data_IF_387911061738
#
_entry.id   IF_387911061738
#
_cell.length_a   1.000
_cell.length_b   1.000
_cell.length_c   1.000
_cell.angle_alpha   90.00
_cell.angle_beta   90.00
_cell.angle_gamma   90.00
#
_symmetry.space_group_name_H-M   'P 1'
#
loop_
_entity.id
_entity.type
_entity.pdbx_description
1 polymer ?
#
# COMPACT_ATOMS: atom_id res chain seq x y z
N UNK A 1 70.86 -44.19 -28.88
CA UNK A 1 69.87 -45.45 -28.71
C UNK A 1 68.43 -45.04 -28.18
N UNK A 2 67.53 -45.18 -28.80
CA UNK A 2 66.08 -45.22 -28.68
C UNK A 2 65.51 -45.50 -27.40
N UNK A 3 64.70 -44.66 -26.86
CA UNK A 3 64.28 -44.57 -25.20
C UNK A 3 62.83 -44.80 -25.89
N UNK A 4 61.94 -46.26 -25.59
CA UNK A 4 60.55 -46.26 -26.09
C UNK A 4 60.04 -45.42 -25.87
N UNK A 5 58.19 -45.31 -25.99
CA UNK A 5 57.16 -44.89 -25.59
C UNK A 5 56.77 -45.00 -24.81
N UNK A 6 55.92 -44.40 -23.68
CA UNK A 6 55.17 -44.48 -22.34
C UNK A 6 54.13 -45.20 -22.82
N UNK A 7 53.91 -46.90 -22.22
CA UNK A 7 52.90 -47.70 -22.57
C UNK A 7 51.38 -47.02 -21.76
N UNK A 8 51.37 -45.87 -21.24
CA UNK A 8 50.08 -45.42 -20.74
C UNK A 8 49.04 -45.32 -21.35
N UNK A 9 49.40 -44.53 -22.69
CA UNK A 9 48.67 -43.68 -23.84
C UNK A 9 48.06 -45.23 -24.98
N UNK A 10 48.87 -46.18 -24.89
CA UNK A 10 47.96 -47.45 -25.51
C UNK A 10 46.78 -48.24 -25.12
N UNK A 11 46.15 -47.97 -23.61
CA UNK A 11 45.02 -48.45 -23.16
C UNK A 11 44.03 -47.54 -23.53
N UNK A 12 43.86 -46.78 -24.24
CA UNK A 12 42.51 -45.62 -24.11
C UNK A 12 42.29 -45.91 -25.80
N UNK A 13 42.55 -46.92 -26.35
CA UNK A 13 42.36 -47.11 -27.87
C UNK A 13 41.68 -48.55 -27.80
N UNK A 14 41.14 -49.30 -27.16
CA UNK A 14 40.55 -50.41 -27.41
C UNK A 14 38.42 -49.94 -27.42
N UNK A 15 37.97 -50.31 -28.57
CA UNK A 15 36.44 -49.95 -28.48
C UNK A 15 35.78 -50.15 -27.46
N UNK A 16 35.69 -51.19 -26.70
CA UNK A 16 34.99 -51.34 -25.34
C UNK A 16 35.22 -49.98 -24.79
N UNK A 17 36.71 -49.65 -24.04
CA UNK A 17 36.37 -48.75 -23.22
C UNK A 17 35.98 -47.50 -23.38
N UNK A 18 35.68 -47.19 -24.59
CA UNK A 18 35.48 -46.02 -25.50
C UNK A 18 33.60 -46.39 -25.14
N UNK A 19 33.14 -47.33 -25.40
CA UNK A 19 31.53 -47.81 -25.28
C UNK A 19 31.11 -47.35 -23.61
N UNK A 20 32.16 -48.60 -22.83
CA UNK A 20 31.72 -47.93 -21.61
C UNK A 20 31.85 -46.62 -20.91
N UNK A 21 33.11 -45.68 -21.85
CA UNK A 21 32.78 -44.60 -21.20
C UNK A 21 31.85 -43.47 -21.63
N UNK A 22 30.95 -43.70 -22.37
CA UNK A 22 29.99 -43.79 -23.11
C UNK A 22 28.61 -43.65 -22.50
N UNK A 23 28.49 -45.06 -22.38
CA UNK A 23 27.59 -45.31 -21.41
C UNK A 23 27.51 -44.99 -20.18
N UNK A 24 28.93 -44.64 -19.44
CA UNK A 24 28.89 -44.33 -18.39
C UNK A 24 28.11 -42.64 -18.03
N UNK A 25 29.11 -41.80 -19.07
CA UNK A 25 28.89 -40.62 -19.28
C UNK A 25 27.27 -40.25 -19.68
N UNK A 26 26.23 -40.94 -20.51
CA UNK A 26 25.03 -41.07 -20.47
C UNK A 26 24.06 -41.49 -19.38
N UNK A 27 24.90 -42.28 -18.65
CA UNK A 27 24.26 -42.62 -16.97
C UNK A 27 24.39 -41.32 -16.00
N UNK A 28 25.67 -40.78 -16.24
CA UNK A 28 25.91 -39.41 -15.38
C UNK A 28 25.04 -38.22 -15.66
N UNK A 29 24.42 -38.16 -16.94
CA UNK A 29 23.53 -37.33 -17.72
C UNK A 29 22.05 -37.73 -17.24
N UNK A 30 21.77 -38.71 -17.12
CA UNK A 30 20.41 -39.40 -16.48
C UNK A 30 19.85 -39.38 -14.98
N UNK A 31 21.23 -38.42 -14.18
CA UNK A 31 21.00 -37.74 -13.14
C UNK A 31 20.26 -36.57 -12.36
N UNK A 32 20.22 -35.53 -13.97
CA UNK A 32 18.90 -34.70 -13.85
C UNK A 32 17.69 -34.77 -12.90
N UNK A 33 17.57 -34.36 -11.95
CA UNK A 33 15.95 -34.21 -11.15
C UNK A 33 14.74 -33.84 -12.32
N UNK A 34 14.06 -35.39 -12.57
CA UNK A 34 12.98 -35.29 -13.30
C UNK A 34 11.46 -34.39 -12.52
N UNK A 35 11.25 -33.44 -12.96
CA UNK A 35 10.25 -32.51 -12.01
C UNK A 35 9.26 -33.32 -11.70
N UNK A 36 8.42 -33.60 -11.13
CA UNK A 36 7.21 -34.12 -10.96
C UNK A 36 6.07 -33.47 -12.10
N UNK A 37 5.28 -34.30 -13.13
CA UNK A 37 4.75 -33.91 -13.70
C UNK A 37 3.14 -34.17 -13.63
N UNK A 38 2.07 -33.36 -13.59
CA UNK A 38 0.63 -33.93 -13.67
C UNK A 38 -0.21 -33.68 -14.94
N UNK A 39 -1.09 -34.36 -15.40
CA UNK A 39 -2.38 -33.41 -16.00
C UNK A 39 -3.13 -33.11 -15.39
N UNK A 40 -3.79 -31.86 -15.30
CA UNK A 40 -5.14 -31.04 -14.44
C UNK A 40 -6.11 -31.57 -15.25
N UNK A 41 -5.99 -31.96 -16.70
CA UNK A 41 -7.22 -32.34 -17.16
C UNK A 41 -7.01 -33.71 -18.21
N UNK A 42 -8.02 -34.72 -18.45
CA UNK A 42 -7.84 -34.87 -20.30
C UNK A 42 -7.50 -34.46 -21.28
N UNK A 43 -6.32 -34.67 -21.81
CA UNK A 43 -6.31 -34.06 -22.95
C UNK A 43 -5.39 -32.81 -22.78
N UNK A 44 -4.65 -32.58 -21.56
CA UNK A 44 -4.16 -31.81 -21.22
C UNK A 44 -2.51 -31.97 -21.63
N UNK A 45 -1.81 -31.67 -21.32
CA UNK A 45 -0.31 -31.72 -21.30
C UNK A 45 0.39 -31.98 -20.00
N UNK A 46 0.87 -32.62 -19.53
CA UNK A 46 1.26 -32.62 -18.46
C UNK A 46 2.43 -31.57 -17.87
N UNK A 47 1.50 -30.57 -16.85
CA UNK A 47 2.60 -29.94 -16.55
C UNK A 47 3.67 -29.97 -15.03
N UNK A 48 4.75 -29.37 -15.15
CA UNK A 48 5.48 -29.36 -14.45
C UNK A 48 5.13 -28.73 -12.38
N UNK A 49 4.97 -30.30 -11.82
CA UNK A 49 4.70 -29.57 -10.02
C UNK A 49 6.22 -28.88 -9.42
N UNK A 50 5.45 -27.54 -9.36
CA UNK A 50 6.66 -27.13 -8.03
C UNK A 50 6.36 -27.41 -6.66
N UNK A 51 6.96 -26.71 -5.88
CA UNK A 51 6.71 -26.63 -4.09
C UNK A 51 5.48 -26.27 -4.20
N UNK A 52 4.81 -26.67 -3.15
CA UNK A 52 3.59 -25.96 -2.56
C UNK A 52 3.70 -24.56 -2.07
N UNK A 53 3.13 -23.36 -2.09
CA UNK A 53 3.13 -22.35 -1.69
C UNK A 53 3.26 -22.39 -0.21
N UNK A 54 4.09 -21.35 0.49
CA UNK A 54 4.65 -21.15 1.86
C UNK A 54 4.69 -19.66 2.31
N UNK A 55 5.19 -19.41 3.33
CA UNK A 55 5.03 -17.96 3.97
C UNK A 55 6.28 -17.46 3.55
N UNK A 56 6.49 -16.09 3.38
CA UNK A 56 7.85 -15.11 2.96
C UNK A 56 8.67 -15.35 4.11
N UNK A 57 9.35 -15.94 4.22
CA UNK A 57 10.71 -15.87 5.51
C UNK A 57 11.57 -15.49 5.17
N UNK A 58 12.42 -14.63 6.16
CA UNK A 58 13.71 -14.51 5.91
C UNK A 58 14.63 -14.31 7.21
N UNK A 59 15.64 -14.05 6.76
CA UNK A 59 16.98 -14.18 8.55
C UNK A 59 16.33 -13.48 9.11
N UNK A 60 15.56 -12.34 9.04
CA UNK A 60 14.82 -11.50 10.08
C UNK A 60 13.89 -12.31 11.00
N UNK A 61 12.66 -12.97 11.13
CA UNK A 61 12.12 -13.61 11.70
C UNK A 61 12.38 -13.92 13.24
N UNK A 62 13.40 -14.31 13.82
CA UNK A 62 13.98 -14.57 15.46
C UNK A 62 13.78 -13.22 15.82
N UNK A 63 14.41 -12.30 15.21
CA UNK A 63 14.75 -10.68 15.71
C UNK A 63 13.43 -10.08 15.65
N UNK A 64 12.69 -10.22 14.51
CA UNK A 64 11.75 -9.52 14.60
C UNK A 64 10.24 -10.25 15.87
N UNK A 65 10.33 -11.32 16.17
CA UNK A 65 9.52 -12.04 17.20
C UNK A 65 10.52 -11.27 18.26
N UNK A 66 11.35 -11.21 18.63
CA UNK A 66 11.72 -11.19 19.97
C UNK A 66 12.02 -9.40 19.82
N UNK A 67 11.86 -8.68 18.79
CA UNK A 67 11.92 -7.01 19.53
C UNK A 67 10.32 -6.91 19.18
N UNK A 68 9.01 -7.93 18.81
CA UNK A 68 7.51 -7.11 19.13
C UNK A 68 7.33 -7.96 20.65
N UNK A 69 7.81 -8.78 21.18
CA UNK A 69 7.67 -9.23 21.96
C UNK A 69 8.13 -8.43 23.68
N UNK A 70 9.67 -7.71 22.59
CA UNK A 70 9.64 -6.54 24.18
C UNK A 70 8.77 -5.44 23.58
N UNK A 71 8.51 -4.99 22.67
CA UNK A 71 7.53 -4.32 22.57
C UNK A 71 6.21 -4.56 23.54
N UNK A 72 5.59 -5.27 23.13
CA UNK A 72 4.82 -5.97 24.14
C UNK A 72 4.56 -6.04 25.36
N UNK A 73 5.73 -6.75 26.06
CA UNK A 73 5.75 -6.36 27.31
C UNK A 73 6.43 -5.47 28.23
N UNK A 74 5.87 -4.50 27.32
CA UNK A 74 6.07 -2.78 28.09
C UNK A 74 4.68 -2.25 28.26
N UNK A 75 3.87 -3.19 27.65
CA UNK A 75 2.09 -3.34 28.39
C UNK A 75 1.66 -1.67 27.94
N UNK A 76 2.73 -0.97 26.91
CA UNK A 76 2.07 0.37 26.46
C UNK A 76 1.07 0.09 25.07
N UNK A 77 0.43 1.23 25.11
CA UNK A 77 -0.72 1.04 24.18
C UNK A 77 0.05 1.17 22.45
N UNK A 78 -0.31 0.31 21.98
CA UNK A 78 0.65 0.02 20.54
C UNK A 78 0.68 1.13 19.56
N UNK A 79 1.59 2.04 18.91
CA UNK A 79 1.77 2.98 18.41
C UNK A 79 0.73 2.88 17.05
N UNK A 80 0.48 3.59 16.26
CA UNK A 80 0.01 3.35 15.24
C UNK A 80 1.13 4.06 14.00
N UNK A 81 1.47 2.99 13.05
CA UNK A 81 2.48 3.47 11.65
C UNK A 81 1.41 3.39 11.05
N UNK A 82 1.88 4.23 9.52
CA UNK A 82 1.30 4.51 8.40
C UNK A 82 2.75 4.36 7.66
N UNK A 83 2.77 3.90 6.48
CA UNK A 83 3.10 3.14 5.34
C UNK A 83 2.87 4.14 4.63
N UNK A 84 3.97 5.17 3.48
CA UNK A 84 3.93 5.90 2.51
C UNK A 84 4.86 5.94 1.10
N UNK A 85 5.04 5.99 0.35
CA UNK A 85 6.03 5.68 -0.89
C UNK A 85 7.47 4.80 0.06
N UNK A 86 7.87 4.09 -0.81
CA UNK A 86 9.09 3.12 -0.85
C UNK A 86 9.32 1.97 -2.15
N UNK A 87 10.28 3.20 -2.55
CA UNK A 87 10.39 3.17 -4.07
C UNK A 87 11.86 2.70 -3.96
N UNK A 88 12.23 2.53 -5.73
CA UNK A 88 13.44 2.27 -6.41
C UNK A 88 13.89 3.49 -6.74
N UNK A 89 15.17 3.83 -6.17
CA UNK A 89 15.34 4.97 -6.55
C UNK A 89 17.03 4.68 -7.34
N UNK A 90 17.73 3.25 -7.43
CA UNK A 90 18.75 2.98 -7.92
C UNK A 90 18.60 3.32 -9.45
N UNK A 91 18.08 3.24 -10.12
CA UNK A 91 17.57 3.31 -11.65
C UNK A 91 17.95 2.61 -12.12
N UNK A 92 18.35 0.95 -11.93
CA UNK A 92 18.76 -0.12 -12.10
C UNK A 92 18.14 -0.42 -13.16
N UNK A 93 18.05 -0.73 -14.37
CA UNK A 93 17.10 -1.66 -15.54
C UNK A 93 18.29 -2.55 -16.50
N UNK A 94 17.14 -3.76 -16.02
CA UNK A 94 17.61 -4.60 -17.57
C UNK A 94 16.74 -4.87 -18.69
N UNK A 95 16.97 -4.34 -19.68
CA UNK A 95 16.69 -4.66 -20.90
C UNK A 95 15.63 -5.78 -21.40
N UNK A 96 15.68 -7.02 -20.95
CA UNK A 96 14.82 -8.01 -21.17
C UNK A 96 14.12 -8.74 -19.43
N UNK A 97 14.41 -7.94 -18.68
CA UNK A 97 14.07 -8.48 -17.56
C UNK A 97 13.21 -7.10 -16.52
N UNK A 98 12.98 -5.65 -17.35
CA UNK A 98 12.72 -4.52 -16.08
C UNK A 98 13.48 -3.96 -15.15
N UNK A 99 12.90 -3.43 -13.92
CA UNK A 99 13.81 -2.92 -13.23
C UNK A 99 14.37 -3.81 -12.39
N UNK A 100 15.43 -3.81 -12.12
CA UNK A 100 16.57 -4.46 -10.96
C UNK A 100 15.86 -4.87 -9.73
N UNK A 101 15.40 -4.07 -9.22
CA UNK A 101 14.78 -4.28 -7.90
C UNK A 101 13.19 -4.06 -8.09
N UNK A 102 12.75 -4.51 -6.87
CA UNK A 102 11.48 -4.30 -6.45
C UNK A 102 10.73 -3.03 -6.67
N UNK A 103 9.38 -2.74 -6.92
CA UNK A 103 8.38 -1.63 -6.94
C UNK A 103 7.85 -1.72 -5.32
N UNK A 104 7.84 -2.73 -5.25
CA UNK A 104 6.80 -3.24 -3.93
C UNK A 104 7.56 -2.87 -2.56
N UNK A 105 8.75 -2.09 -2.39
CA UNK A 105 8.80 -2.12 -1.03
C UNK A 105 8.57 -1.65 -0.15
N UNK A 106 7.21 -0.52 -0.42
CA UNK A 106 6.21 0.17 0.50
C UNK A 106 5.48 -1.20 1.00
N UNK A 107 4.66 -2.31 0.36
CA UNK A 107 4.57 -3.50 0.46
C UNK A 107 5.62 -4.54 1.40
N UNK A 108 6.44 -4.44 1.16
CA UNK A 108 7.72 -4.89 1.52
C UNK A 108 7.63 -4.42 3.50
N UNK A 109 7.72 -3.11 3.82
CA UNK A 109 7.60 -2.14 4.39
C UNK A 109 6.49 -2.62 5.66
N UNK A 110 5.34 -2.87 5.13
CA UNK A 110 3.67 -3.41 4.81
C UNK A 110 4.13 -4.66 5.93
N UNK A 111 4.52 -5.83 5.16
CA UNK A 111 4.49 -6.90 5.44
C UNK A 111 5.47 -6.72 6.69
N UNK A 112 6.55 -6.19 6.89
CA UNK A 112 7.40 -6.14 8.19
C UNK A 112 6.50 -5.64 9.42
N UNK A 113 6.17 -5.05 9.55
CA UNK A 113 4.93 -3.94 10.37
C UNK A 113 4.01 -5.36 10.46
N UNK A 114 3.44 -5.84 9.75
CA UNK A 114 2.91 -6.72 9.61
C UNK A 114 3.16 -8.59 10.45
N UNK A 115 4.71 -8.59 10.57
CA UNK A 115 5.09 -9.34 11.33
C UNK A 115 5.34 -8.92 13.13
N UNK A 116 5.26 -7.53 13.28
CA UNK A 116 5.36 -6.97 14.02
C UNK A 116 3.59 -6.54 15.11
N UNK A 117 2.95 -7.01 14.17
CA UNK A 117 1.59 -7.03 14.54
C UNK A 117 0.98 -7.53 16.07
N UNK A 118 0.33 -6.29 16.49
CA UNK A 118 -0.41 -6.20 17.86
C UNK A 118 0.46 -5.57 18.88
N UNK A 119 1.93 -5.49 18.95
CA UNK A 119 3.05 -4.88 19.12
C UNK A 119 2.87 -3.43 18.67
N UNK A 120 2.62 -3.22 17.46
CA UNK A 120 1.98 -2.04 16.92
C UNK A 120 1.07 -2.33 16.14
N UNK A 121 0.22 -0.87 15.93
CA UNK A 121 -0.86 -1.12 14.48
C UNK A 121 -0.56 -0.66 13.71
N UNK A 122 -1.10 -0.46 12.17
CA UNK A 122 -0.56 -0.26 11.17
C UNK A 122 -2.21 0.46 10.40
N UNK A 123 -1.79 1.47 10.03
CA UNK A 123 -3.02 2.43 9.48
C UNK A 123 -2.58 2.45 7.69
N UNK A 124 -3.79 2.32 7.22
CA UNK A 124 -4.00 2.35 5.76
C UNK A 124 -3.64 3.94 5.06
N UNK A 125 -3.01 3.92 4.52
CA UNK A 125 -2.57 5.37 4.06
C UNK A 125 -1.52 5.07 2.88
N UNK A 126 -1.25 3.91 2.42
CA UNK A 126 -0.34 4.16 0.88
C UNK A 126 -1.44 3.65 -0.40
N UNK A 127 -2.34 3.24 -0.29
CA UNK A 127 -3.25 2.88 -0.93
C UNK A 127 -5.02 3.31 -0.74
N UNK A 128 -4.90 4.47 0.00
CA UNK A 128 -6.64 4.71 0.26
C UNK A 128 -7.37 5.01 -0.69
N UNK A 129 -7.31 4.74 -1.94
CA UNK A 129 -8.59 4.81 -2.87
C UNK A 129 -9.77 4.07 -2.83
N UNK A 130 -9.73 2.80 -2.24
CA UNK A 130 -10.81 2.17 -2.06
C UNK A 130 -11.72 2.51 -0.90
N UNK A 131 -11.17 3.14 -0.12
CA UNK A 131 -11.66 3.51 1.86
C UNK A 131 -12.25 4.80 0.91
N UNK A 132 -11.37 5.58 0.08
CA UNK A 132 -12.35 7.22 0.20
C UNK A 132 -13.06 6.91 -1.39
N UNK A 133 -13.17 6.30 -1.68
CA UNK A 133 -14.40 5.82 -2.60
C UNK A 133 -15.57 5.29 -1.78
N UNK A 134 -15.40 4.20 -0.72
CA UNK A 134 -16.17 4.12 0.13
C UNK A 134 -16.82 5.01 1.21
N UNK A 135 -15.81 5.79 1.52
CA UNK A 135 -16.52 7.06 2.28
C UNK A 135 -17.20 8.04 1.46
N UNK A 136 -17.22 8.27 -0.25
CA UNK A 136 -17.93 8.95 -1.05
C UNK A 136 -18.98 8.13 -1.56
N UNK A 137 -19.15 6.96 -1.40
CA UNK A 137 -20.63 6.19 -1.41
C UNK A 137 -21.22 6.76 0.00
N UNK A 138 -20.74 6.23 0.61
CA UNK A 138 -21.15 6.45 2.78
C UNK A 138 -22.00 7.95 2.47
N UNK A 139 -21.08 8.98 2.55
CA UNK A 139 -21.50 10.10 2.08
C UNK A 139 -23.28 10.90 1.26
N UNK A 140 -22.98 10.00 0.30
CA UNK A 140 -23.96 9.69 -0.96
C UNK A 140 -24.86 9.02 -0.20
N UNK A 141 -25.10 8.57 0.46
CA UNK A 141 -26.04 7.32 1.43
C UNK A 141 -26.20 6.34 0.02
N UNK A 142 -24.83 6.21 -1.05
CA UNK A 142 -25.58 5.09 -1.77
C UNK A 142 -24.79 3.56 -1.29
N UNK A 143 -23.87 3.97 0.08
CA UNK A 143 -23.23 2.48 0.21
C UNK A 143 -24.14 1.86 1.95
N UNK A 144 -24.50 0.19 1.43
CA UNK A 144 -24.89 -0.44 2.64
C UNK A 144 -24.58 -1.85 2.07
N UNK A 145 -25.23 -2.42 3.22
CA UNK A 145 -24.37 -3.38 4.01
C UNK A 145 -25.68 -4.80 3.48
N UNK A 146 -26.73 -4.39 3.00
CA UNK A 146 -28.07 -5.40 2.51
C UNK A 146 -29.14 -5.46 3.82
N UNK A 147 -28.40 -4.86 4.91
CA UNK A 147 -29.55 -4.65 6.28
C UNK A 147 -29.91 -2.91 6.57
N UNK A 148 -31.67 -2.68 7.13
CA UNK A 148 -31.72 -1.62 7.84
C UNK A 148 -31.18 -1.09 8.58
N UNK A 149 -30.82 0.05 9.18
CA UNK A 149 -29.95 0.70 10.40
C UNK A 149 -30.98 2.40 10.93
N UNK A 150 -30.95 2.23 11.94
CA UNK A 150 -31.96 2.90 12.99
C UNK A 150 -30.98 3.62 13.63
N UNK A 151 -31.16 5.20 12.83
CA UNK A 151 -30.76 6.18 13.84
C UNK A 151 -31.36 6.71 14.22
N UNK A 152 -30.56 7.66 15.89
CA UNK A 152 -31.06 8.12 16.54
C UNK A 152 -31.94 9.57 16.15
N UNK A 153 -33.32 9.47 16.16
CA UNK A 153 -34.04 10.99 16.35
C UNK A 153 -33.38 11.88 16.97
N UNK A 154 -33.39 13.06 16.44
CA UNK A 154 -32.67 14.91 17.05
C UNK A 154 -34.09 14.84 18.01
N UNK A 155 -33.25 15.33 19.00
CA UNK A 155 -33.67 15.38 20.52
C UNK A 155 -35.27 14.59 21.12
N UNK A 156 -34.75 13.15 21.08
CA UNK A 156 -35.51 11.98 21.55
C UNK A 156 -36.45 11.65 20.82
N UNK A 157 -36.95 11.83 19.01
CA UNK A 157 -37.66 11.69 18.50
C UNK A 157 -37.57 10.24 17.78
N UNK A 158 -38.75 9.86 17.51
CA UNK A 158 -38.87 8.35 16.91
C UNK A 158 -37.69 7.99 15.92
N UNK A 159 -36.95 7.42 15.96
CA UNK A 159 -35.37 6.65 15.03
C UNK A 159 -36.15 6.60 13.98
N UNK A 160 -35.36 7.17 12.93
CA UNK A 160 -35.21 6.78 11.65
C UNK A 160 -34.54 5.80 10.84
N UNK A 161 -35.60 4.68 10.14
CA UNK A 161 -35.10 3.69 9.72
C UNK A 161 -34.50 3.91 8.41
N UNK A 162 -33.20 3.93 7.80
CA UNK A 162 -32.37 3.32 6.48
C UNK A 162 -31.69 2.68 6.34
N UNK A 163 -32.31 2.73 4.39
CA UNK A 163 -31.11 1.07 4.00
C UNK A 163 -29.81 1.26 3.73
N UNK A 164 -29.40 2.48 4.02
CA UNK A 164 -27.65 2.96 3.92
C UNK A 164 -26.89 3.02 5.06
N UNK A 165 -25.62 2.57 4.83
CA UNK A 165 -24.35 2.76 6.04
C UNK A 165 -24.59 3.77 6.64
N UNK A 166 -24.78 4.06 7.97
CA UNK A 166 -24.59 5.09 8.76
C UNK A 166 -23.00 5.67 8.99
N UNK A 167 -22.45 6.54 9.10
CA UNK A 167 -21.01 7.09 8.67
C UNK A 167 -21.19 7.68 10.37
N UNK A 168 -20.10 7.58 11.24
CA UNK A 168 -20.12 8.23 12.21
C UNK A 168 -18.46 9.05 11.94
N UNK A 169 -18.41 10.36 12.29
CA UNK A 169 -17.25 10.95 12.56
C UNK A 169 -16.09 10.39 13.83
N UNK A 170 -14.63 10.41 13.11
CA UNK A 170 -13.93 9.67 13.96
C UNK A 170 -13.59 7.95 14.29
N UNK A 171 -14.30 7.56 12.94
CA UNK A 171 -13.92 6.04 13.03
C UNK A 171 -12.90 5.98 11.88
N UNK A 172 -12.19 6.71 11.33
CA UNK A 172 -10.52 6.57 10.87
C UNK A 172 -10.03 7.29 11.71
N UNK A 173 -9.34 6.32 12.06
CA UNK A 173 -7.88 6.20 12.81
C UNK A 173 -6.93 7.05 12.45
N UNK A 174 -6.88 8.38 13.22
CA UNK A 174 -4.60 8.65 13.52
C UNK A 174 -4.00 7.86 13.39
N UNK A 175 -2.97 8.14 11.89
CA UNK A 175 -1.73 7.61 12.39
C UNK A 175 -0.56 8.26 13.84
N UNK A 176 -0.06 7.59 14.16
CA UNK A 176 1.10 8.48 15.16
C UNK A 176 2.38 8.51 14.36
N UNK A 177 2.78 7.77 13.78
CA UNK A 177 3.62 8.18 12.61
C UNK A 177 3.65 7.50 10.93
N UNK A 178 4.62 7.68 10.57
CA UNK A 178 4.80 6.89 9.34
C UNK A 178 6.25 6.96 8.68
N UNK A 179 6.54 5.97 7.88
CA UNK A 179 7.45 5.58 7.53
C UNK A 179 7.79 5.35 5.99
N UNK A 180 8.41 6.42 5.36
CA UNK A 180 8.83 6.62 3.88
C UNK A 180 10.23 6.18 3.86
N UNK A 181 10.73 6.15 2.54
CA UNK A 181 12.06 5.96 1.76
C UNK A 181 12.01 5.37 0.71
N UNK A 182 13.50 4.70 0.41
CA UNK A 182 13.78 3.63 -0.70
C UNK A 182 15.00 2.94 -0.46
N UNK A 183 14.76 1.76 -1.40
CA UNK A 183 16.04 1.20 -2.13
C UNK A 183 17.01 2.42 -2.76
N UNK A 184 17.94 2.79 -2.58
CA UNK A 184 18.80 4.13 -3.30
C UNK A 184 20.42 3.29 -3.78
N UNK A 185 20.44 2.41 -3.59
CA UNK A 185 22.38 2.09 -4.00
C UNK A 185 21.74 -0.05 -4.60
N UNK A 186 22.48 -0.02 -5.96
CA UNK A 186 22.39 -0.99 -6.46
C UNK A 186 24.16 -1.52 -6.68
N UNK A 187 24.62 -2.28 -6.47
CA UNK A 187 26.50 -2.09 -6.48
C UNK A 187 26.62 -3.56 -7.29
N UNK A 188 26.55 -3.40 -8.53
CA UNK A 188 26.96 -4.88 -8.78
C UNK A 188 28.89 -5.24 -8.90
N UNK A 189 29.01 -6.65 -8.69
CA UNK A 189 30.48 -6.94 -8.61
C UNK A 189 31.45 -5.92 -8.15
N UNK A 190 31.31 -6.05 -6.73
CA UNK A 190 31.98 -5.06 -5.96
C UNK A 190 33.29 -5.86 -5.48
N UNK A 191 33.39 -6.82 -5.49
CA UNK A 191 34.50 -8.09 -5.84
C UNK A 191 34.41 -9.01 -6.00
N UNK A 192 35.56 -9.16 -7.49
CA UNK A 192 35.34 -10.71 -8.15
C UNK A 192 36.50 -11.45 -8.18
N UNK A 193 36.15 -12.78 -7.49
CA UNK A 193 37.84 -13.52 -7.98
C UNK A 193 37.27 -14.57 -8.21
N UNK A 194 38.35 -15.08 -9.32
CA UNK A 194 37.99 -16.68 -9.95
C UNK A 194 39.45 -16.83 -10.35
N UNK A 195 39.85 -18.41 -11.39
CA UNK A 195 40.21 -18.67 -11.42
C UNK A 195 39.82 -19.89 -12.50
N UNK A 196 40.90 -20.10 -13.62
CA UNK A 196 40.41 -20.85 -14.99
C UNK A 196 41.23 -21.58 -15.17
N UNK A 197 41.62 -22.69 -14.79
CA UNK A 197 42.65 -23.96 -15.83
C UNK A 197 42.13 -24.47 -16.68
N UNK A 198 43.08 -24.59 -17.86
CA UNK A 198 42.91 -25.64 -19.25
C UNK A 198 43.87 -26.22 -19.62
N UNK A 199 43.32 -27.88 -20.05
CA UNK A 199 44.49 -27.87 -20.81
C UNK A 199 43.96 -29.14 -21.77
N UNK A 200 44.43 -29.06 -22.57
CA UNK A 200 44.04 -30.15 -23.86
C UNK A 200 42.27 -29.59 -24.16
N UNK A 201 42.00 -28.50 -24.53
CA UNK A 201 40.39 -28.16 -24.67
C UNK A 201 39.66 -28.65 -24.06
N UNK A 202 39.89 -28.58 -22.46
CA UNK A 202 39.27 -29.22 -21.42
C UNK A 202 39.80 -27.61 -20.01
N UNK A 203 38.46 -27.27 -19.89
CA UNK A 203 39.23 -26.04 -18.94
C UNK A 203 37.96 -26.20 -17.53
N UNK A 204 38.41 -26.05 -16.51
CA UNK A 204 37.69 -25.54 -15.59
C UNK A 204 37.96 -24.40 -15.00
N UNK A 205 36.59 -23.48 -14.49
CA UNK A 205 36.86 -22.62 -14.01
C UNK A 205 35.85 -22.09 -12.76
N UNK A 206 36.61 -21.57 -11.59
CA UNK A 206 36.01 -21.33 -9.96
C UNK A 206 35.64 -19.83 -10.27
N UNK A 207 34.24 -18.85 -10.38
CA UNK A 207 34.26 -17.53 -9.87
C UNK A 207 33.26 -17.02 -8.99
N UNK A 208 33.38 -15.97 -8.37
CA UNK A 208 33.26 -15.81 -7.18
C UNK A 208 32.34 -14.45 -7.32
N UNK A 209 31.49 -13.79 -7.15
CA UNK A 209 30.66 -12.71 -7.41
C UNK A 209 30.15 -12.00 -5.97
N UNK A 210 30.74 -10.94 -5.44
CA UNK A 210 29.32 -9.94 -4.47
C UNK A 210 28.72 -8.85 -5.34
N UNK A 211 27.38 -8.48 -4.44
CA UNK A 211 27.05 -7.27 -5.02
C UNK A 211 26.29 -7.06 -3.86
N UNK A 212 25.56 -5.96 -3.62
CA UNK A 212 24.81 -4.73 -2.48
C UNK A 212 23.81 -3.94 -2.63
N UNK A 213 23.17 -3.80 -1.88
CA UNK A 213 21.96 -2.96 -1.83
C UNK A 213 21.89 -2.08 -0.81
N UNK A 214 21.45 -0.99 -0.95
CA UNK A 214 20.90 0.30 -0.06
C UNK A 214 20.03 0.69 0.31
N UNK A 215 19.97 0.97 1.46
CA UNK A 215 17.95 0.86 1.76
C UNK A 215 18.07 2.46 3.05
N UNK A 216 17.80 3.23 2.35
CA UNK A 216 17.38 4.71 3.27
C UNK A 216 15.65 4.51 3.65
N UNK A 217 15.84 4.43 4.97
CA UNK A 217 14.00 5.00 5.38
C UNK A 217 14.45 5.93 6.44
N UNK A 218 12.74 6.43 6.48
CA UNK A 218 13.23 7.31 7.63
C UNK A 218 11.26 7.35 8.57
N UNK A 219 11.15 7.62 9.88
CA UNK A 219 10.22 7.62 10.27
C UNK A 219 9.79 8.71 10.70
N UNK A 220 8.97 9.52 10.80
CA UNK A 220 8.00 11.04 10.95
C UNK A 220 6.65 11.03 11.73
N UNK A 221 6.76 12.62 12.31
CA UNK A 221 5.71 12.69 13.27
C UNK A 221 4.82 12.93 12.49
N UNK A 222 3.66 12.18 12.31
CA UNK A 222 2.88 12.66 11.75
C UNK A 222 1.87 14.12 11.97
N UNK A 223 1.97 14.40 13.41
CA UNK A 223 1.52 16.10 13.54
C UNK A 223 2.53 17.09 12.82
N UNK A 224 3.44 16.80 13.41
CA UNK A 224 4.60 18.13 13.25
C UNK A 224 5.69 17.76 11.89
N UNK A 225 5.64 16.52 11.04
CA UNK A 225 6.30 16.16 10.64
C UNK A 225 7.73 16.32 10.46
N UNK A 226 8.38 16.00 11.70
CA UNK A 226 9.80 16.36 12.12
C UNK A 226 9.60 14.73 12.20
N UNK A 227 10.90 14.53 11.50
CA UNK A 227 12.01 13.30 11.11
C UNK A 227 12.01 13.02 12.51
N UNK A 228 11.88 11.92 12.81
CA UNK A 228 11.62 11.05 14.51
C UNK A 228 13.27 10.74 14.58
N UNK A 229 13.63 9.39 13.28
CA UNK A 229 14.55 8.69 13.41
C UNK A 229 15.02 8.45 11.69
N UNK A 230 16.21 8.33 10.74
CA UNK A 230 16.58 7.90 9.53
C UNK A 230 17.47 6.70 10.00
N UNK A 231 17.33 5.81 8.90
CA UNK A 231 18.62 4.85 8.91
C UNK A 231 18.66 4.95 7.48
N UNK A 232 19.89 4.11 7.18
CA UNK A 232 20.70 3.93 5.96
C UNK A 232 21.29 2.20 6.62
N UNK A 233 20.66 1.63 5.46
CA UNK A 233 21.62 0.02 5.84
C UNK A 233 21.92 -0.39 4.51
N UNK A 234 23.02 -1.03 4.43
CA UNK A 234 23.61 -1.96 3.18
C UNK A 234 23.39 -3.33 3.83
N UNK A 235 23.15 -4.33 2.36
CA UNK A 235 23.43 -5.17 2.59
C UNK A 235 23.99 -6.19 1.45
N UNK A 236 25.12 -7.14 2.03
CA UNK A 236 26.25 -7.79 0.65
C UNK A 236 24.94 -8.71 0.40
N UNK A 237 25.50 -9.40 -0.64
CA UNK A 237 25.24 -10.42 -1.23
C UNK A 237 26.23 -11.29 -2.09
N UNK A 238 26.46 -12.84 -1.76
CA UNK A 238 27.79 -13.37 -2.06
C UNK A 238 27.23 -14.67 -3.07
N UNK A 239 27.86 -14.73 -4.35
CA UNK A 239 27.81 -15.87 -4.90
C UNK A 239 28.86 -16.39 -5.62
N UNK A 240 28.64 -17.66 -6.24
CA UNK A 240 29.66 -18.01 -6.60
C UNK A 240 29.42 -19.36 -7.64
N UNK A 241 29.99 -19.38 -8.88
CA UNK A 241 30.07 -20.42 -9.92
C UNK A 241 31.42 -20.91 -9.67
N UNK A 242 30.79 -22.66 -10.52
CA UNK A 242 31.56 -23.56 -10.57
C UNK A 242 31.52 -24.07 -12.13
N UNK A 243 32.47 -24.12 -13.05
CA UNK A 243 32.21 -25.20 -14.19
C UNK A 243 33.41 -25.49 -14.96
N UNK A 244 32.83 -26.91 -15.66
CA UNK A 244 34.08 -27.02 -16.23
C UNK A 244 33.58 -26.97 -17.87
N UNK A 245 34.45 -26.63 -18.74
CA UNK A 245 33.75 -27.00 -20.14
C UNK A 245 34.79 -27.87 -21.00
N UNK A 246 34.07 -28.28 -21.85
CA UNK A 246 34.85 -28.76 -22.89
C UNK A 246 34.84 -28.32 -24.36
N UNK A 247 35.70 -28.15 -24.87
CA UNK A 247 35.56 -27.59 -26.41
C UNK A 247 36.33 -28.76 -27.12
N UNK A 248 36.14 -29.08 -28.40
CA UNK A 248 36.14 -29.88 -29.33
C UNK A 248 35.50 -29.56 -31.07
N UNK A 249 37.06 -29.83 -31.60
CA UNK A 249 37.02 -29.35 -33.05
C UNK A 249 36.72 -30.77 -33.84
N UNK A 250 35.57 -30.86 -34.40
CA UNK A 250 35.05 -32.20 -35.60
C UNK A 250 35.08 -31.49 -36.90
N UNK A 251 36.28 -32.06 -37.76
CA UNK A 251 35.85 -31.23 -39.28
C UNK A 251 36.30 -29.60 -39.02
N UNK A 252 34.93 -29.57 -39.36
CA UNK A 252 35.01 -27.54 -39.16
C UNK A 252 33.41 -26.98 -37.94
N UNK A 253 33.25 -27.90 -37.32
CA UNK A 253 31.80 -27.87 -36.54
C UNK A 253 32.57 -28.05 -35.02
N UNK A 254 32.11 -26.66 -34.13
CA UNK A 254 32.81 -26.61 -32.68
C UNK A 254 31.91 -26.85 -31.77
N UNK A 255 32.21 -28.05 -31.39
CA UNK A 255 30.96 -28.19 -30.24
C UNK A 255 31.84 -28.08 -28.70
N UNK A 256 30.71 -27.04 -28.12
CA UNK A 256 30.92 -26.91 -26.74
C UNK A 256 30.01 -27.49 -26.04
N UNK A 257 30.53 -28.34 -24.91
CA UNK A 257 29.92 -28.94 -23.64
C UNK A 257 30.38 -28.35 -21.92
N UNK A 258 29.15 -27.38 -22.06
CA UNK A 258 29.51 -26.51 -20.87
C UNK A 258 28.61 -27.43 -19.47
N UNK A 259 29.47 -28.08 -18.25
CA UNK A 259 28.95 -28.30 -16.87
C UNK A 259 29.24 -27.43 -15.62
N UNK A 260 27.81 -26.82 -15.50
CA UNK A 260 28.41 -26.44 -13.88
C UNK A 260 27.52 -25.88 -13.03
N UNK A 261 27.51 -25.71 -12.09
CA UNK A 261 26.56 -24.83 -10.64
C UNK A 261 26.71 -23.84 -10.19
N UNK A 262 25.64 -22.74 -10.05
CA UNK A 262 25.57 -21.25 -10.26
C UNK A 262 24.69 -21.94 -9.04
N UNK A 263 25.54 -20.71 -7.92
CA UNK A 263 24.03 -20.39 -6.74
C UNK A 263 24.57 -18.84 -6.49
N UNK A 264 23.40 -18.05 -6.18
CA UNK A 264 23.67 -16.59 -5.48
C UNK A 264 22.72 -16.81 -4.70
N UNK A 265 22.54 -15.94 -3.39
CA UNK A 265 21.60 -15.25 -2.60
C UNK A 265 20.53 -14.62 -3.53
N UNK A 266 19.34 -14.55 -3.17
CA UNK A 266 18.54 -14.06 -3.98
C UNK A 266 18.03 -12.76 -3.46
N UNK A 267 18.68 -12.06 -4.56
CA UNK A 267 18.55 -10.18 -3.91
C UNK A 267 16.98 -9.54 -3.50
N UNK A 268 15.94 -10.19 -3.66
CA UNK A 268 14.89 -9.45 -3.36
C UNK A 268 14.82 -10.33 -1.38
N UNK A 269 15.04 -11.01 -1.87
CA UNK A 269 15.41 -11.26 0.13
C UNK A 269 16.57 -10.93 0.50
N UNK A 270 17.46 -10.44 0.39
CA UNK A 270 18.54 -9.27 0.94
C UNK A 270 17.41 -8.26 0.80
N UNK A 271 16.69 -7.23 0.19
CA UNK A 271 16.38 -6.84 0.36
C UNK A 271 15.10 -6.26 0.92
N UNK A 272 14.28 -7.39 1.33
CA UNK A 272 13.41 -7.45 2.23
C UNK A 272 13.83 -7.90 3.51
N UNK A 273 14.86 -8.49 3.77
CA UNK A 273 15.72 -8.46 5.12
C UNK A 273 16.39 -6.84 5.52
N UNK A 274 17.27 -6.20 4.76
CA UNK A 274 17.52 -5.01 5.22
C UNK A 274 16.05 -4.00 5.15
N UNK A 275 15.07 -4.06 4.54
CA UNK A 275 13.78 -2.96 4.74
C UNK A 275 13.26 -3.89 6.16
N UNK A 276 13.14 -4.95 6.45
CA UNK A 276 12.87 -5.47 7.91
C UNK A 276 13.32 -4.94 8.93
N UNK A 277 14.82 -5.11 8.83
CA UNK A 277 16.02 -4.52 10.20
C UNK A 277 15.62 -3.07 9.95
N UNK A 278 15.46 -2.30 9.00
CA UNK A 278 15.16 -0.73 8.76
C UNK A 278 13.50 -0.52 9.86
N UNK A 279 12.59 -1.08 9.26
CA UNK A 279 11.62 -1.14 10.17
C UNK A 279 11.63 -1.45 11.75
N UNK A 280 12.35 -2.44 11.99
CA UNK A 280 12.82 -2.46 13.65
C UNK A 280 13.34 -1.06 14.37
N UNK A 281 14.66 -1.17 13.18
CA UNK A 281 15.48 0.51 14.04
C UNK A 281 14.43 1.62 14.15
N UNK A 282 13.71 1.77 13.26
CA UNK A 282 12.73 2.94 13.35
C UNK A 282 11.26 2.52 14.42
N UNK A 283 10.82 1.51 14.49
CA UNK A 283 9.82 1.26 15.32
C UNK A 283 10.24 1.50 16.72
N UNK A 284 11.69 0.96 16.88
CA UNK A 284 12.13 1.07 18.45
C UNK A 284 12.70 2.47 18.93
N UNK A 285 13.11 3.61 17.78
CA UNK A 285 13.07 4.72 17.91
C UNK A 285 11.57 5.30 18.75
N UNK A 286 10.68 4.90 17.63
CA UNK A 286 9.02 5.51 18.57
C UNK A 286 8.17 4.76 19.55
N UNK A 287 8.68 3.28 19.66
CA UNK A 287 8.77 2.67 20.86
C UNK A 287 9.33 2.81 22.16
N UNK A 288 10.12 3.84 22.10
CA UNK A 288 11.72 3.44 22.78
C UNK A 288 11.71 2.39 23.63
N UNK A 289 11.81 1.29 22.95
CA UNK A 289 12.73 -0.07 22.90
C UNK A 289 13.49 -0.51 22.29
N UNK A 290 14.76 -0.70 23.13
CA UNK A 290 16.26 -1.38 22.56
C UNK A 290 16.08 -3.09 21.05
N UNK A 291 16.06 -2.50 20.61
CA UNK A 291 16.85 -3.86 19.53
C UNK A 291 18.11 -4.61 19.74
N UNK A 292 18.52 -4.07 19.91
CA UNK A 292 20.08 -4.39 20.30
C UNK A 292 20.30 -5.60 20.79
N UNK A 293 19.39 -6.27 22.20
CA UNK A 293 19.37 -7.59 22.48
C UNK A 293 19.07 -8.11 21.73
N UNK A 294 18.15 -8.13 20.62
CA UNK A 294 17.75 -9.60 19.61
C UNK A 294 18.34 -9.70 18.14
N UNK A 295 19.67 -8.36 18.19
CA UNK A 295 20.49 -9.19 17.18
C UNK A 295 21.33 -10.18 16.98
N UNK A 296 22.12 -10.91 17.80
CA UNK A 296 22.38 -11.95 18.32
C UNK A 296 21.73 -13.15 17.65
N UNK A 297 20.07 -13.17 17.27
CA UNK A 297 19.74 -14.09 16.89
C UNK A 297 19.27 -14.12 15.44
N UNK A 298 20.37 -12.87 14.54
CA UNK A 298 20.31 -13.13 13.14
C UNK A 298 20.96 -14.46 12.75
N UNK A 299 20.83 -15.31 11.74
CA UNK A 299 21.62 -15.95 11.24
C UNK A 299 23.28 -15.21 11.06
N UNK A 300 24.62 -16.03 11.08
CA UNK A 300 25.64 -15.50 10.71
C UNK A 300 25.70 -16.43 9.19
N UNK A 301 26.64 -15.58 8.42
CA UNK A 301 27.24 -15.82 7.58
C UNK A 301 27.07 -17.08 6.83
N UNK A 302 26.45 -17.57 5.92
CA UNK A 302 26.61 -19.18 5.44
C UNK A 302 25.54 -20.02 5.97
N UNK A 303 24.81 -19.46 7.42
CA UNK A 303 24.09 -20.27 8.36
C UNK A 303 22.36 -20.87 7.99
N UNK A 304 21.96 -21.91 8.46
CA UNK A 304 21.06 -22.34 7.51
C UNK A 304 19.56 -21.34 8.62
N UNK A 305 18.65 -20.86 7.75
CA UNK A 305 18.14 -19.18 8.07
C UNK A 305 16.49 -20.04 9.21
N UNK A 306 16.19 -19.50 10.10
CA UNK A 306 14.82 -20.28 10.61
C UNK A 306 13.82 -20.17 9.86
N UNK A 307 13.13 -21.25 9.90
CA UNK A 307 12.07 -21.27 8.66
C UNK A 307 10.11 -20.66 9.61
N UNK A 308 10.11 -20.87 10.81
CA UNK A 308 9.01 -20.66 11.51
C UNK A 308 9.09 -19.37 11.67
N UNK A 309 7.70 -18.58 10.69
CA UNK A 309 7.19 -17.29 11.23
C UNK A 309 7.14 -16.59 12.41
N UNK A 310 7.46 -14.98 12.38
CA UNK A 310 8.06 -14.04 13.27
C UNK A 310 6.72 -14.79 14.47
N UNK A 311 5.32 -14.57 13.79
CA UNK A 311 4.22 -14.77 14.53
C UNK A 311 3.90 -16.02 15.38
N UNK A 312 4.34 -17.08 15.00
CA UNK A 312 4.71 -18.46 15.56
C UNK A 312 5.69 -18.50 16.42
N UNK A 313 6.59 -17.67 16.28
CA UNK A 313 8.22 -17.30 17.42
C UNK A 313 7.82 -16.22 18.62
N UNK A 314 6.86 -15.80 18.76
CA UNK A 314 6.27 -14.88 19.37
C UNK A 314 5.79 -15.34 21.32
N UNK A 315 6.32 -14.87 22.16
CA UNK A 315 6.38 -15.57 23.80
C UNK A 315 5.32 -14.92 24.29
N UNK A 316 5.15 -13.37 23.85
CA UNK A 316 4.20 -12.36 24.65
C UNK A 316 3.20 -11.99 23.98
N UNK A 317 2.00 -12.41 24.78
CA UNK A 317 0.48 -11.54 24.17
C UNK A 317 0.42 -10.39 23.78
N UNK A 318 0.30 -10.38 22.98
CA UNK A 318 -0.39 -8.60 22.69
C UNK A 318 -1.04 -7.71 23.51
N UNK A 319 -0.84 -6.57 24.15
CA UNK A 319 -1.77 -5.97 24.75
C UNK A 319 -2.80 -5.83 24.40
N UNK A 320 -4.02 -6.06 24.75
CA UNK A 320 -5.46 -5.45 24.88
C UNK A 320 -5.87 -4.45 24.23
N UNK A 321 -5.76 -4.44 22.75
CA UNK A 321 -6.55 -3.26 22.39
C UNK A 321 -7.90 -4.04 21.80
N UNK A 322 -8.89 -2.92 22.67
CA UNK A 322 -10.10 -2.63 22.61
C UNK A 322 -10.22 -2.06 20.95
N UNK A 323 -10.27 -4.01 20.66
CA UNK A 323 -10.50 -3.89 18.76
C UNK A 323 -12.22 -3.94 18.58
N UNK A 324 -12.68 -4.34 19.86
CA UNK A 324 -13.89 -4.79 19.57
C UNK A 324 -14.76 -3.88 19.03
N UNK A 325 -14.83 -2.67 18.74
CA UNK A 325 -15.03 -1.52 18.24
C UNK A 325 -16.32 -1.34 19.36
N UNK A 326 -16.33 -1.61 20.62
CA UNK A 326 -17.70 -1.60 21.57
C UNK A 326 -18.54 -0.09 21.16
N UNK A 327 -19.64 -0.35 20.93
CA UNK A 327 -19.94 0.95 20.72
C UNK A 327 -20.41 1.27 22.30
N UNK A 328 -19.80 2.15 22.33
CA UNK A 328 -19.97 3.38 23.40
C UNK A 328 -21.62 3.46 23.20
N UNK A 329 -21.88 2.61 24.67
CA UNK A 329 -23.32 1.80 24.70
C UNK A 329 -24.36 2.41 23.47
N UNK A 330 -25.22 1.73 23.21
CA UNK A 330 -26.34 1.65 22.16
C UNK A 330 -27.51 2.26 22.75
N UNK A 331 -27.11 3.94 22.51
CA UNK A 331 -27.36 5.08 23.09
C UNK A 331 -26.87 6.18 22.47
N UNK A 332 -25.99 5.80 21.52
CA UNK A 332 -24.78 7.07 21.04
C UNK A 332 -25.48 8.16 20.82
N UNK A 333 -24.81 9.19 21.76
CA UNK A 333 -25.43 10.63 21.56
C UNK A 333 -24.84 11.38 20.34
N UNK A 334 -24.55 10.77 19.17
CA UNK A 334 -23.79 11.30 18.03
C UNK A 334 -24.66 10.89 16.97
N UNK A 335 -25.67 12.17 16.25
CA UNK A 335 -25.69 12.09 14.75
C UNK A 335 -24.88 11.69 13.65
N UNK A 336 -25.29 10.64 13.31
CA UNK A 336 -24.03 10.19 11.68
C UNK A 336 -24.22 11.28 10.81
N UNK A 337 -22.88 11.67 10.35
CA UNK A 337 -22.26 12.51 9.86
C UNK A 337 -23.44 12.43 8.33
N UNK A 338 -23.33 11.46 7.71
CA UNK A 338 -24.40 11.86 7.00
C UNK A 338 -26.19 11.06 7.03
N UNK A 339 -26.43 11.66 8.47
CA UNK A 339 -27.46 10.97 9.05
C UNK A 339 -28.40 12.47 9.17
N UNK A 340 -27.21 13.92 8.61
CA UNK A 340 -27.74 15.14 8.43
C UNK A 340 -28.49 15.11 6.91
N UNK A 341 -29.71 14.89 6.98
CA UNK A 341 -30.44 15.03 5.75
C UNK A 341 -30.75 16.45 6.66
N UNK A 342 -30.27 17.83 5.37
CA UNK A 342 -30.67 19.15 5.93
C UNK A 342 -31.54 19.56 6.63
N UNK A 343 -31.43 18.90 8.00
CA UNK A 343 -32.35 19.37 9.17
C UNK A 343 -31.10 20.70 9.55
N UNK A 344 -31.60 21.97 8.87
CA UNK A 344 -31.46 23.31 9.40
C UNK A 344 -30.35 22.98 10.76
N UNK A 345 -29.46 23.55 10.64
CA UNK A 345 -28.67 24.14 12.12
C UNK A 345 -29.66 25.41 12.15
N UNK A 346 -30.32 25.30 13.08
CA UNK A 346 -31.51 26.78 13.63
C UNK A 346 -30.08 27.55 13.72
N UNK A 347 -29.93 28.43 13.31
CA UNK A 347 -29.06 29.48 13.73
C UNK A 347 -29.31 30.54 14.10
N UNK A 348 -29.19 30.54 15.75
CA UNK A 348 -29.24 32.09 16.37
C UNK A 348 -28.64 33.41 15.65
N UNK A 349 -29.36 33.79 14.92
CA UNK A 349 -29.54 35.02 14.19
C UNK A 349 -29.45 34.64 12.95
N UNK A 350 -30.28 34.46 12.32
CA UNK A 350 -30.89 35.25 10.49
C UNK A 350 -30.33 35.14 9.17
N UNK A 351 -30.04 33.55 9.15
CA UNK A 351 -29.73 33.48 7.43
C UNK A 351 -29.79 31.95 7.15
N UNK A 352 -30.37 31.64 6.70
CA UNK A 352 -31.25 30.06 6.07
C UNK A 352 -30.30 29.69 4.79
N UNK A 353 -29.64 28.51 5.03
CA UNK A 353 -29.10 27.94 4.05
C UNK A 353 -29.54 27.06 3.03
N UNK A 354 -29.95 27.34 1.89
CA UNK A 354 -30.48 26.72 0.67
C UNK A 354 -29.47 25.80 -0.13
N UNK A 355 -29.33 24.41 0.22
CA UNK A 355 -28.36 23.59 -0.85
C UNK A 355 -28.85 23.20 -2.18
N UNK A 356 -27.82 23.03 -3.43
CA UNK A 356 -27.94 22.94 -4.40
C UNK A 356 -26.64 21.64 -4.26
N UNK A 357 -27.51 20.48 -5.06
CA UNK A 357 -26.55 19.51 -5.02
C UNK A 357 -25.58 19.55 -6.54
N UNK A 358 -24.49 18.98 -6.66
CA UNK A 358 -23.26 19.11 -7.35
C UNK A 358 -23.70 19.61 -9.11
N UNK A 359 -23.64 20.32 -9.59
CA UNK A 359 -23.75 20.49 -11.33
C UNK A 359 -25.65 20.58 -10.98
N UNK A 360 -26.00 21.16 -10.26
CA UNK A 360 -27.65 20.99 -10.10
C UNK A 360 -27.93 22.08 -10.04
N UNK A 361 -29.04 22.58 -11.26
CA UNK A 361 -29.34 24.20 -11.65
C UNK A 361 -30.94 24.05 -10.82
N UNK A 362 -31.43 23.12 -10.41
CA UNK A 362 -33.02 22.50 -10.14
C UNK A 362 -32.76 22.71 -8.44
N UNK A 363 -34.01 22.65 -7.55
CA UNK A 363 -33.72 22.49 -6.16
C UNK A 363 -34.56 20.80 -5.78
N UNK A 364 -33.24 20.29 -4.68
CA UNK A 364 -33.92 19.09 -4.86
C UNK A 364 -35.44 18.73 -4.06
N UNK A 365 -35.82 17.86 -4.13
CA UNK A 365 -37.39 17.63 -3.26
C UNK A 365 -37.11 17.44 -1.68
N UNK A 366 -35.96 17.48 -0.84
CA UNK A 366 -35.52 17.78 0.51
C UNK A 366 -36.04 19.39 0.58
N UNK A 367 -35.01 19.84 -0.32
CA UNK A 367 -34.52 21.42 -0.39
C UNK A 367 -35.71 21.95 -0.47
N UNK A 368 -37.12 21.64 -1.28
CA UNK A 368 -38.16 22.58 -1.40
C UNK A 368 -39.16 22.46 -0.18
N UNK A 369 -39.13 22.12 0.67
CA UNK A 369 -39.36 21.96 1.83
C UNK A 369 -38.97 23.12 2.58
N UNK A 370 -37.54 23.64 2.66
CA UNK A 370 -37.10 24.98 3.17
C UNK A 370 -37.63 25.70 2.44
N UNK A 371 -37.76 25.99 1.03
CA UNK A 371 -38.81 26.66 0.59
C UNK A 371 -40.01 27.47 0.88
N UNK A 372 -40.84 26.43 0.79
CA UNK A 372 -41.90 26.55 2.05
C UNK A 372 -42.22 27.28 3.21
N UNK A 373 -40.91 27.25 3.84
CA UNK A 373 -41.06 27.75 5.29
C UNK A 373 -39.80 29.04 4.67
N UNK A 374 -38.93 29.26 3.82
CA UNK A 374 -38.61 30.52 3.66
C UNK A 374 -39.70 31.92 3.37
N UNK A 375 -40.49 31.00 2.35
CA UNK A 375 -41.91 31.60 1.65
C UNK A 375 -43.07 32.26 2.93
N UNK A 376 -43.36 31.49 4.05
CA UNK A 376 -44.33 31.66 5.06
C UNK A 376 -43.48 32.37 6.08
N UNK A 377 -42.46 32.49 6.03
CA UNK A 377 -41.17 33.53 6.96
C UNK A 377 -40.84 34.92 6.32
N UNK A 378 -40.81 35.05 4.96
CA UNK A 378 -40.83 36.07 4.05
C UNK A 378 -42.11 36.70 3.93
N UNK A 379 -43.08 36.52 3.82
CA UNK A 379 -44.67 37.15 4.22
C UNK A 379 -44.59 37.57 5.58
N UNK A 380 -43.69 37.63 6.82
CA UNK A 380 -43.88 38.11 8.19
C UNK A 380 -42.77 38.89 8.17
N UNK A 381 -41.22 39.00 7.66
CA UNK A 381 -40.73 39.74 7.64
C UNK A 381 -39.52 39.33 6.72
N UNK A 382 -38.25 40.11 6.50
CA UNK A 382 -37.27 39.87 5.81
C UNK A 382 -36.42 38.85 6.41
N UNK A 383 -35.66 37.94 5.37
CA UNK A 383 -35.18 36.53 5.73
C UNK A 383 -34.24 36.68 4.53
N UNK A 384 -33.12 36.47 5.47
CA UNK A 384 -31.92 36.25 4.49
C UNK A 384 -31.37 34.69 4.52
N UNK A 385 -30.87 34.77 3.23
CA UNK A 385 -30.47 32.81 2.34
C UNK A 385 -29.38 33.41 2.28
N UNK A 386 -28.94 32.09 2.47
CA UNK A 386 -27.86 31.20 1.85
C UNK A 386 -27.49 30.53 0.43
N UNK A 387 -27.56 30.67 -0.76
CA UNK A 387 -27.27 29.30 -1.22
C UNK A 387 -25.72 28.66 -1.33
N UNK A 388 -25.76 27.46 -0.92
CA UNK A 388 -24.72 26.78 -0.60
C UNK A 388 -24.84 25.81 -1.73
N UNK A 389 -23.20 25.08 -2.26
CA UNK A 389 -23.01 23.89 -2.91
C UNK A 389 -21.69 23.17 -2.25
N UNK A 390 -21.38 21.97 -2.59
CA UNK A 390 -20.28 21.25 -2.31
C UNK A 390 -19.06 21.98 -2.80
N UNK A 391 -18.09 22.21 -2.17
CA UNK A 391 -16.57 22.94 -1.94
C UNK A 391 -16.21 22.31 -3.04
N UNK A 392 -16.03 20.93 -3.50
CA UNK A 392 -15.92 20.13 -4.68
C UNK A 392 -15.97 21.13 -6.01
N UNK A 393 -17.25 21.19 -5.73
CA UNK A 393 -17.52 22.02 -7.53
C UNK A 393 -16.82 23.35 -7.77
N UNK A 394 -15.81 22.81 -8.30
CA UNK A 394 -14.67 23.73 -8.70
C UNK A 394 -14.76 23.88 -10.27
N UNK A 395 -15.59 24.20 -10.67
CA UNK A 395 -15.38 25.12 -12.73
C UNK A 395 -14.67 26.20 -12.59
N UNK A 396 -14.71 26.34 -13.52
CA UNK A 396 -14.15 27.75 -14.70
C UNK A 396 -15.70 28.70 -13.72
N UNK A 397 -14.44 30.12 -13.91
CA UNK A 397 -15.46 31.42 -13.48
C UNK A 397 -16.52 31.25 -14.22
N UNK A 398 -16.87 31.59 -15.56
CA UNK A 398 -17.87 31.75 -16.40
C UNK A 398 -18.73 30.55 -16.19
N UNK A 399 -18.36 29.39 -15.68
CA UNK A 399 -19.60 28.40 -16.00
C UNK A 399 -20.68 28.16 -14.49
N UNK A 400 -19.00 28.72 -13.34
CA UNK A 400 -19.91 28.99 -11.79
C UNK A 400 -20.55 30.05 -11.82
N UNK A 401 -20.41 31.08 -12.86
CA UNK A 401 -21.03 32.34 -13.05
C UNK A 401 -23.12 32.15 -13.29
N UNK A 402 -22.51 31.19 -14.69
CA UNK A 402 -24.07 30.65 -15.48
C UNK A 402 -24.63 29.68 -14.41
N UNK A 403 -24.09 29.12 -13.46
CA UNK A 403 -24.54 28.16 -12.02
C UNK A 403 -25.14 28.78 -11.40
N UNK A 404 -24.70 29.85 -11.29
CA UNK A 404 -25.19 30.80 -9.86
C UNK A 404 -26.38 31.21 -10.50
N UNK A 405 -26.46 32.11 -11.45
CA UNK A 405 -27.53 32.81 -12.41
C UNK A 405 -28.88 31.76 -12.87
N UNK A 406 -28.19 30.32 -12.97
CA UNK A 406 -29.17 29.41 -13.38
C UNK A 406 -30.24 29.15 -11.59
N UNK A 407 -28.88 29.04 -10.81
CA UNK A 407 -29.50 28.66 -9.05
C UNK A 407 -30.63 29.92 -8.64
N UNK A 408 -30.29 30.94 -8.51
CA UNK A 408 -30.86 32.42 -8.36
C UNK A 408 -32.18 32.05 -9.02
N UNK A 409 -32.07 32.24 -10.15
CA UNK A 409 -33.60 31.95 -10.92
C UNK A 409 -34.44 30.80 -10.81
N UNK A 410 -34.04 29.76 -10.67
CA UNK A 410 -34.66 28.28 -10.50
C UNK A 410 -35.31 28.53 -8.16
N UNK A 411 -34.50 29.22 -7.77
CA UNK A 411 -34.83 29.25 -5.87
C UNK A 411 -36.42 30.72 -6.39
N UNK A 412 -36.25 32.17 -7.17
CA UNK A 412 -36.99 33.29 -7.30
C UNK A 412 -38.46 32.33 -7.99
N UNK A 413 -38.05 31.60 -8.66
CA UNK A 413 -39.62 30.76 -9.58
C UNK A 413 -40.01 29.84 -8.48
N UNK A 414 -39.21 29.07 -7.71
CA UNK A 414 -39.66 28.28 -6.98
C UNK A 414 -40.56 28.94 -5.41
N UNK A 415 -40.40 30.14 -5.08
CA UNK A 415 -40.61 31.15 -4.04
C UNK A 415 -42.09 32.47 -4.87
N UNK A 416 -42.07 32.27 -6.72
CA UNK A 416 -43.15 32.87 -6.96
C UNK A 416 -44.19 31.77 -7.08
N UNK A 417 -44.34 30.64 -7.08
CA UNK A 417 -44.91 29.83 -6.83
C UNK A 417 -45.83 29.73 -5.56
N UNK A 418 -45.30 29.98 -4.73
CA UNK A 418 -45.65 30.31 -3.16
C UNK A 418 -46.30 31.40 -2.91
N UNK A 419 -46.67 32.47 -3.98
CA UNK A 419 -46.62 33.82 -3.32
C UNK A 419 -46.04 34.95 -3.44
N UNK A 420 -44.46 34.81 -3.12
CA UNK A 420 -43.72 35.30 -2.57
C UNK A 420 -43.25 36.45 -4.48
N UNK A 421 -43.34 37.03 -4.32
CA UNK A 421 -42.90 38.61 -5.62
C UNK A 421 -41.50 37.91 -5.95
N UNK A 422 -41.27 37.80 -7.20
CA UNK A 422 -39.86 37.91 -7.96
C UNK A 422 -38.90 39.39 -7.49
N UNK A 423 -40.06 40.45 -7.34
CA UNK A 423 -39.13 41.69 -7.27
C UNK A 423 -38.72 41.50 -5.63
N UNK A 424 -39.23 40.62 -4.43
CA UNK A 424 -39.17 40.85 -3.42
C UNK A 424 -37.83 39.57 -3.20
N UNK A 425 -36.87 39.08 -4.42
CA UNK A 425 -35.86 38.22 -3.95
C UNK A 425 -34.17 39.57 -4.33
N UNK A 426 -34.15 39.65 -3.12
CA UNK A 426 -32.75 40.54 -3.95
C UNK A 426 -31.66 39.98 -3.61
N UNK A 427 -30.62 40.25 -4.57
CA UNK A 427 -29.13 39.32 -4.37
C UNK A 427 -28.20 40.66 -3.87
N UNK A 428 -27.81 40.20 -2.37
CA UNK A 428 -27.22 40.63 -1.15
C UNK A 428 -25.74 40.76 -2.03
N UNK A 429 -25.04 39.66 -1.78
CA UNK A 429 -23.99 39.19 -2.12
C UNK A 429 -23.81 37.95 -3.56
N UNK A 430 -22.85 37.99 -4.10
CA UNK A 430 -22.27 36.42 -5.12
C UNK A 430 -20.75 37.23 -5.57
N UNK A 431 -20.26 36.55 -6.00
CA UNK A 431 -18.89 36.43 -6.38
C UNK A 431 -18.70 36.93 -7.73
N UNK A 432 -17.57 37.54 -8.12
CA UNK A 432 -17.10 38.12 -9.16
C UNK A 432 -17.07 37.37 -10.63
N UNK A 433 -18.06 37.95 -11.76
CA UNK A 433 -17.99 36.93 -12.98
C UNK A 433 -16.69 36.32 -13.24
N UNK A 434 -15.18 36.77 -12.93
CA UNK A 434 -14.40 36.56 -13.56
C UNK A 434 -13.35 35.97 -11.80
N UNK A 435 -13.87 35.59 -10.71
CA UNK A 435 -13.47 35.54 -9.74
C UNK A 435 -13.56 33.85 -9.77
N UNK A 436 -11.81 33.07 -9.18
CA UNK A 436 -11.73 31.87 -9.64
C UNK A 436 -11.94 31.07 -8.46
N UNK A 437 -12.19 32.60 -6.96
CA UNK A 437 -12.20 31.70 -6.03
C UNK A 437 -12.95 30.68 -5.22
N UNK A 438 -13.00 29.72 -4.16
CA UNK A 438 -14.04 29.30 -3.58
C UNK A 438 -14.31 30.05 -2.03
N UNK A 439 -15.08 30.27 -2.01
CA UNK A 439 -15.78 30.79 -0.60
C UNK A 439 -16.24 29.70 0.40
N UNK A 440 -15.64 28.77 1.23
CA UNK A 440 -15.53 28.29 2.06
C UNK A 440 -16.80 28.59 2.85
N UNK A 441 -17.66 28.05 3.57
CA UNK A 441 -18.70 28.11 4.72
C UNK A 441 -18.70 26.21 5.35
N UNK A 442 -17.63 25.97 6.28
CA UNK A 442 -17.69 25.08 7.19
C UNK A 442 -17.37 24.35 6.13
N UNK A 443 -17.53 22.55 6.80
CA UNK A 443 -16.74 21.38 6.25
C UNK A 443 -17.62 20.99 4.91
N UNK A 444 -17.09 21.21 3.66
CA UNK A 444 -17.54 20.47 2.41
C UNK A 444 -18.34 21.11 1.51
N UNK A 445 -18.60 22.81 2.09
CA UNK A 445 -19.19 23.81 1.63
C UNK A 445 -18.82 25.14 1.36
N UNK A 446 -19.68 25.32 -0.05
CA UNK A 446 -18.89 26.89 -0.78
C UNK A 446 -20.53 27.27 -0.17
N UNK A 447 -20.29 28.77 -0.10
CA UNK A 447 -21.23 29.90 -0.48
C UNK A 447 -21.24 30.62 -1.78
N UNK A 448 -22.50 30.61 -2.02
CA UNK A 448 -22.25 30.66 -4.02
C UNK A 448 -23.12 32.20 -3.73
N UNK A 449 -24.35 32.50 -3.04
CA UNK A 449 -24.86 33.65 -3.49
C UNK A 449 -26.06 33.98 -1.89
N UNK A 450 -25.74 35.15 -1.70
CA UNK A 450 -26.62 35.60 -0.32
C UNK A 450 -27.37 36.43 -1.01
N UNK A 451 -28.96 36.31 -0.23
CA UNK A 451 -30.42 36.96 -1.16
C UNK A 451 -30.46 37.26 0.36
N UNK A 452 -31.44 38.78 0.31
CA UNK A 452 -32.16 39.18 1.24
C UNK A 452 -34.20 38.97 0.55
N UNK A 453 -34.74 38.01 1.38
CA UNK A 453 -36.19 37.58 0.28
C UNK A 453 -36.97 38.46 1.56
N UNK A 454 -37.85 39.34 0.90
CA UNK A 454 -38.88 40.37 1.81
C UNK A 454 -38.26 41.66 2.15
N UNK A 455 -39.69 42.55 2.00
CA UNK A 455 -39.33 43.63 2.04
C UNK A 455 -40.66 44.68 1.34
#
# INVERSE_FOLDING_TARGET
>A
MITKPNSFAAALATPGLRLVLAASAAALLAGCATPSMQRMAPGEMPTVLGPSVRDNITPMEPLMACFADRVAATGRTPVVVAVGDVKDYTGKYNINEGNAITQGGALMVYSALGKLSGAVRIAERFDPMIAERELGYADRRQLGDGRNHVLAGANGGAGQNVPWMPYFGGTINKSDYFIVGGITELNYNINSGGGEIGVDQVSVKARTFSQSVGVDLRIVDTKTLMVVRTISLTKQFTGYEVGLNVFRFFNSNLFDIDFGAKGQEPVQLGVRAALEEGVVRLVGAVTQVDHAPCLPLLPGAGKSIQTTPAAMLRKVENPLVDVTGEPVQTGQRGTAVNASSQTGAAPTGSVVQLPFEFGATQLGGSTMALVDQIAAAAKQGSVDVMLVARDSENWDAGKRDDLINQRVAAFTSALANRGVAPAAVNVIWRPDAADSSIHRDGPGLQEIAKLRIGG
#
